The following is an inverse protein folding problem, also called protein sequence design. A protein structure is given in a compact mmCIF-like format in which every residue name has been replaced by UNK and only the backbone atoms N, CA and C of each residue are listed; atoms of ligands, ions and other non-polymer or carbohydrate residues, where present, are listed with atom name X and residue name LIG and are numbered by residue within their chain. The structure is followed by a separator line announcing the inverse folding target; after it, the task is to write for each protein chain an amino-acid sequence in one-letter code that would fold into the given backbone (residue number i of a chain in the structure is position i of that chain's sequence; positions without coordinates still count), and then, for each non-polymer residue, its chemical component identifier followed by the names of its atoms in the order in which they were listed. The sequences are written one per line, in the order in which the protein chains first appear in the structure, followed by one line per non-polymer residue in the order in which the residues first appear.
data_IF_753432203686
#
_entry.id   IF_753432203686
#
_cell.length_a   1.000
_cell.length_b   1.000
_cell.length_c   1.000
_cell.angle_alpha   90.00
_cell.angle_beta   90.00
_cell.angle_gamma   90.00
#
_symmetry.space_group_name_H-M   'P 1'
#
loop_
_entity.id
_entity.type
_entity.pdbx_description
1 polymer ?
#
# COMPACT_ATOMS: atom_id res chain seq x y z
N UNK A 1 15.20 -19.34 -5.94
CA UNK A 1 13.96 -20.42 -5.17
C UNK A 1 13.02 -20.74 -5.65
N UNK A 2 11.97 -19.45 -5.67
CA UNK A 2 10.00 -19.65 -6.45
C UNK A 2 10.82 -20.50 -7.76
N UNK A 3 11.71 -20.58 -8.81
CA UNK A 3 11.28 -21.30 -9.95
C UNK A 3 11.69 -22.52 -9.89
N UNK A 4 12.45 -23.13 -8.79
CA UNK A 4 13.00 -24.06 -8.31
C UNK A 4 11.91 -25.30 -7.69
N UNK A 5 11.30 -24.69 -6.47
CA UNK A 5 10.23 -25.06 -6.10
C UNK A 5 8.79 -25.39 -6.77
N UNK A 6 9.11 -24.12 -7.94
CA UNK A 6 7.67 -24.52 -8.86
C UNK A 6 8.16 -25.84 -9.82
N UNK A 7 9.25 -25.82 -10.61
CA UNK A 7 9.74 -27.28 -10.91
C UNK A 7 9.41 -28.25 -10.33
N UNK A 8 9.95 -28.30 -8.79
CA UNK A 8 9.52 -29.53 -8.16
C UNK A 8 8.25 -30.18 -7.95
N UNK A 9 7.33 -29.21 -7.99
CA UNK A 9 5.82 -29.51 -8.48
C UNK A 9 5.32 -29.65 -9.39
N UNK A 10 5.79 -29.20 -10.56
CA UNK A 10 5.03 -29.27 -11.64
C UNK A 10 6.83 -29.37 -13.27
N UNK A 11 7.12 -30.22 -12.95
CA UNK A 11 9.08 -30.77 -13.44
C UNK A 11 8.27 -30.62 -15.01
N UNK A 12 6.76 -30.63 -15.47
CA UNK A 12 7.16 -30.96 -17.35
C UNK A 12 6.83 -28.97 -17.39
N UNK A 13 6.55 -27.80 -16.25
CA UNK A 13 5.95 -26.96 -16.50
C UNK A 13 7.32 -25.61 -17.13
N UNK A 14 6.68 -25.05 -18.47
CA UNK A 14 6.93 -24.08 -19.28
C UNK A 14 7.27 -22.87 -18.37
N UNK A 15 8.75 -22.95 -17.58
CA UNK A 15 8.74 -21.42 -17.04
C UNK A 15 9.89 -20.51 -17.48
N UNK A 16 8.96 -18.74 -17.67
CA UNK A 16 9.97 -17.67 -18.08
C UNK A 16 10.32 -16.71 -16.52
N UNK A 17 11.73 -17.51 -16.20
CA UNK A 17 12.41 -16.38 -15.07
C UNK A 17 12.93 -14.96 -15.57
N UNK A 18 12.92 -13.54 -14.98
CA UNK A 18 13.37 -12.64 -15.51
C UNK A 18 14.49 -12.81 -14.93
N UNK A 19 15.15 -11.82 -15.67
CA UNK A 19 16.71 -11.15 -14.98
C UNK A 19 16.66 -9.70 -14.93
N UNK A 20 17.39 -9.24 -14.36
CA UNK A 20 17.94 -7.50 -14.39
C UNK A 20 17.91 -7.14 -15.81
N UNK A 21 18.82 -8.35 -16.77
CA UNK A 21 18.82 -7.48 -18.32
C UNK A 21 17.72 -7.62 -19.20
N UNK A 22 16.55 -8.58 -18.80
CA UNK A 22 15.00 -8.22 -19.30
C UNK A 22 14.51 -6.80 -19.59
N UNK A 23 14.59 -6.35 -17.85
CA UNK A 23 14.25 -5.13 -17.69
C UNK A 23 15.06 -3.54 -18.12
N UNK A 24 15.88 -3.85 -19.06
CA UNK A 24 16.59 -2.76 -19.18
C UNK A 24 16.50 -2.18 -19.94
N UNK A 25 16.00 -0.76 -20.70
CA UNK A 25 15.55 0.33 -21.73
C UNK A 25 15.48 -0.69 -23.24
N UNK A 26 16.37 -1.25 -23.50
CA UNK A 26 16.98 -1.92 -24.93
C UNK A 26 15.98 -3.32 -25.02
N UNK A 27 16.07 -4.18 -23.75
CA UNK A 27 15.85 -5.42 -23.87
C UNK A 27 13.73 -5.30 -23.51
N UNK A 28 13.27 -4.61 -22.59
CA UNK A 28 12.36 -4.68 -22.00
C UNK A 28 11.07 -4.78 -22.67
N UNK A 29 11.19 -4.16 -23.85
CA UNK A 29 9.76 -4.72 -25.15
C UNK A 29 9.81 -5.87 -25.87
N UNK A 30 11.32 -6.05 -25.93
CA UNK A 30 11.40 -7.55 -26.32
C UNK A 30 11.02 -8.88 -25.41
N UNK A 31 11.56 -8.53 -24.17
CA UNK A 31 10.85 -9.47 -23.28
C UNK A 31 9.64 -9.22 -22.72
N UNK A 32 8.69 -8.17 -22.58
CA UNK A 32 7.25 -8.09 -22.96
C UNK A 32 6.31 -9.19 -23.78
N UNK A 33 7.04 -8.91 -25.62
CA UNK A 33 6.60 -9.01 -26.73
C UNK A 33 6.66 -10.66 -26.49
N UNK A 34 8.03 -11.28 -25.76
CA UNK A 34 8.24 -12.20 -25.53
C UNK A 34 7.23 -13.33 -24.56
N UNK A 35 6.84 -12.29 -23.37
CA UNK A 35 5.71 -12.85 -22.83
C UNK A 35 4.33 -12.92 -23.21
N UNK A 36 3.90 -12.03 -23.73
CA UNK A 36 2.54 -11.48 -24.77
C UNK A 36 2.13 -13.10 -26.26
N UNK A 37 3.52 -13.33 -26.69
CA UNK A 37 3.47 -14.49 -27.93
C UNK A 37 3.85 -15.82 -27.03
N UNK A 38 4.32 -16.08 -25.87
CA UNK A 38 4.96 -17.21 -25.74
C UNK A 38 3.83 -18.14 -24.98
N UNK A 39 4.25 -19.69 -25.33
CA UNK A 39 3.20 -20.66 -24.41
C UNK A 39 3.78 -20.89 -23.33
N UNK A 40 4.03 -20.41 -21.88
CA UNK A 40 4.47 -20.20 -20.47
C UNK A 40 3.40 -20.53 -19.82
N UNK A 41 3.23 -21.93 -18.96
CA UNK A 41 2.84 -22.03 -17.76
C UNK A 41 2.64 -20.86 -16.75
N UNK A 42 4.29 -20.31 -16.39
CA UNK A 42 4.43 -19.12 -15.15
C UNK A 42 5.37 -18.38 -15.89
N UNK A 43 5.04 -17.30 -15.37
CA UNK A 43 6.28 -16.19 -15.72
C UNK A 43 7.02 -15.76 -14.15
N UNK A 44 8.11 -15.70 -14.06
CA UNK A 44 8.28 -14.99 -12.21
C UNK A 44 9.33 -13.90 -12.33
N UNK A 45 8.82 -13.41 -11.97
CA UNK A 45 9.23 -11.71 -12.26
C UNK A 45 9.64 -10.97 -10.58
N UNK A 46 10.61 -10.11 -10.12
CA UNK A 46 11.14 -9.63 -8.86
C UNK A 46 10.05 -8.16 -9.33
N UNK A 47 9.71 -7.56 -8.18
CA UNK A 47 8.39 -6.83 -7.57
C UNK A 47 9.05 -5.89 -8.71
N UNK A 48 10.32 -5.21 -8.36
CA UNK A 48 10.79 -3.88 -9.20
C UNK A 48 11.15 -3.73 -10.59
N UNK A 49 10.60 -5.38 -11.16
CA UNK A 49 10.89 -5.32 -12.66
C UNK A 49 9.35 -4.87 -12.94
N UNK A 50 8.18 -5.91 -12.17
CA UNK A 50 7.31 -5.95 -12.74
C UNK A 50 6.81 -4.60 -12.66
N UNK A 51 6.74 -3.66 -11.52
CA UNK A 51 6.43 -1.86 -11.72
C UNK A 51 6.75 -1.33 -13.12
N UNK A 52 7.78 -2.26 -13.70
CA UNK A 52 8.07 -1.29 -14.94
C UNK A 52 7.05 -2.06 -16.11
N UNK A 53 6.72 -2.43 -15.97
CA UNK A 53 5.49 -3.29 -16.86
C UNK A 53 4.45 -2.28 -16.90
N UNK A 54 3.90 -1.03 -17.46
CA UNK A 54 2.84 -0.43 -17.67
C UNK A 54 1.35 -0.95 -17.67
N UNK A 55 0.51 -0.09 -17.32
CA UNK A 55 -0.82 0.08 -17.88
C UNK A 55 -1.28 0.27 -18.58
N UNK A 56 -2.37 0.29 -19.55
CA UNK A 56 -3.08 0.97 -20.78
C UNK A 56 -2.97 2.32 -20.59
N UNK A 57 -2.72 3.42 -21.61
CA UNK A 57 -3.59 4.78 -20.87
C UNK A 57 -4.66 5.33 -20.62
N UNK A 58 -5.34 4.22 -21.10
CA UNK A 58 -7.14 4.73 -20.78
C UNK A 58 -7.06 4.17 -19.15
N UNK A 59 -6.40 3.23 -18.85
CA UNK A 59 -6.72 2.58 -17.55
C UNK A 59 -6.23 3.30 -16.18
N UNK A 60 -5.06 3.95 -16.98
CA UNK A 60 -4.07 4.93 -16.23
C UNK A 60 -5.10 6.54 -15.76
N UNK A 61 -5.80 6.72 -16.78
CA UNK A 61 -6.79 7.51 -16.88
C UNK A 61 -7.80 7.50 -15.95
N UNK A 62 -8.70 6.25 -16.48
CA UNK A 62 -9.33 5.94 -15.32
C UNK A 62 -9.23 6.35 -14.14
N UNK A 63 -8.28 5.23 -13.92
CA UNK A 63 -8.01 4.96 -11.91
C UNK A 63 -7.81 6.61 -11.66
N UNK A 64 -7.00 7.40 -12.13
CA UNK A 64 -7.09 8.93 -11.89
C UNK A 64 -8.22 9.34 -12.11
N UNK A 65 -9.03 9.37 -12.89
CA UNK A 65 -10.23 10.01 -12.71
C UNK A 65 -11.03 9.28 -11.55
N UNK A 66 -11.23 8.06 -11.03
CA UNK A 66 -11.76 7.48 -9.91
C UNK A 66 -11.31 8.28 -8.65
N UNK A 67 -10.25 8.21 -8.36
CA UNK A 67 -9.45 9.58 -7.14
C UNK A 67 -9.86 10.25 -7.06
N UNK A 68 -10.05 11.30 -8.40
CA UNK A 68 -9.94 12.52 -8.44
C UNK A 68 -12.22 12.57 -8.27
N UNK A 69 -12.30 11.96 -8.66
CA UNK A 69 -14.37 11.87 -8.17
C UNK A 69 -14.05 11.93 -6.54
N UNK A 70 -12.99 10.86 -6.14
CA UNK A 70 -13.41 10.13 -4.30
C UNK A 70 -12.91 11.77 -3.71
N UNK A 71 -11.76 12.37 -4.21
CA UNK A 71 -11.66 13.18 -3.93
C UNK A 71 -12.63 14.61 -3.85
N UNK A 72 -13.55 15.00 -4.98
CA UNK A 72 -14.00 15.79 -5.02
C UNK A 72 -15.55 15.77 -4.06
N UNK A 73 -15.72 14.15 -4.27
CA UNK A 73 -16.98 14.19 -3.15
C UNK A 73 -16.13 14.26 -1.06
N UNK A 74 -15.31 14.13 -0.83
CA UNK A 74 -14.67 14.50 0.34
C UNK A 74 -14.87 15.86 0.21
N UNK A 75 -14.34 16.56 -0.74
CA UNK A 75 -14.16 18.12 -0.74
C UNK A 75 -15.67 18.41 -0.28
N UNK A 76 -16.71 18.45 -0.95
CA UNK A 76 -17.87 18.55 -0.69
C UNK A 76 -18.95 18.48 0.38
N UNK A 77 -18.32 17.49 0.90
CA UNK A 77 -18.76 16.90 2.36
C UNK A 77 -18.40 17.71 3.49
N UNK A 78 -16.84 17.72 3.17
CA UNK A 78 -16.02 18.67 4.28
C UNK A 78 -16.32 20.60 4.18
N UNK A 79 -16.70 20.64 3.06
CA UNK A 79 -17.49 21.94 2.58
C UNK A 79 -18.43 22.10 3.82
N UNK A 80 -19.39 21.19 3.46
CA UNK A 80 -20.75 20.89 4.72
C UNK A 80 -20.59 20.87 6.05
N UNK A 81 -19.09 21.15 6.65
CA UNK A 81 -19.00 21.05 8.00
C UNK A 81 -18.11 21.98 7.91
N UNK A 82 -18.68 22.61 9.79
CA UNK A 82 -18.10 24.14 10.25
C UNK A 82 -16.81 23.80 10.46
N UNK A 83 -16.03 24.44 9.96
CA UNK A 83 -14.54 24.43 10.64
C UNK A 83 -13.18 23.89 9.64
N UNK A 84 -13.68 22.35 9.02
CA UNK A 84 -13.06 21.84 7.62
C UNK A 84 -11.92 22.64 6.82
N UNK A 85 -11.53 23.74 6.79
CA UNK A 85 -10.82 24.41 6.06
C UNK A 85 -9.85 23.89 5.50
N UNK A 86 -9.29 23.11 6.68
CA UNK A 86 -7.80 22.97 6.55
C UNK A 86 -7.69 21.75 5.53
N UNK A 87 -8.38 20.90 6.03
CA UNK A 87 -8.89 19.40 5.38
C UNK A 87 -8.75 19.95 3.84
N UNK A 88 -9.81 20.66 3.58
CA UNK A 88 -10.41 21.10 2.21
C UNK A 88 -9.18 21.60 1.38
N UNK A 89 -8.47 22.19 1.57
CA UNK A 89 -6.87 23.06 1.30
C UNK A 89 -6.43 21.69 1.07
N UNK A 90 -5.92 20.56 1.82
CA UNK A 90 -5.33 19.54 1.64
C UNK A 90 -5.73 18.61 0.34
N UNK A 91 -6.98 17.99 0.14
CA UNK A 91 -7.76 17.86 -0.57
C UNK A 91 -7.72 18.20 -1.80
N UNK A 92 -7.63 19.60 -1.41
CA UNK A 92 -7.82 20.56 -2.96
C UNK A 92 -5.71 20.58 -3.67
N UNK A 93 -5.17 20.17 -2.93
CA UNK A 93 -3.47 20.19 -3.45
C UNK A 93 -3.63 18.74 -3.52
N UNK A 94 -3.73 17.60 -3.32
CA UNK A 94 -4.28 15.99 -4.30
C UNK A 94 -5.28 16.01 -5.16
N UNK A 95 -6.40 17.02 -5.60
CA UNK A 95 -6.89 16.89 -6.44
C UNK A 95 -6.15 17.77 -7.54
N UNK A 96 -5.43 19.11 -7.00
CA UNK A 96 -4.39 19.69 -8.39
C UNK A 96 -2.88 18.56 -8.69
N UNK A 97 -2.65 17.49 -7.91
CA UNK A 97 -1.68 16.84 -7.95
C UNK A 97 -2.01 15.98 -9.08
N UNK A 98 -3.42 15.01 -9.13
CA UNK A 98 -3.71 14.21 -9.60
C UNK A 98 -4.36 15.08 -11.35
N UNK A 99 -4.69 15.69 -11.24
CA UNK A 99 -4.87 16.67 -12.60
C UNK A 99 -3.85 17.17 -13.09
N UNK A 100 -2.26 17.50 -12.77
CA UNK A 100 -1.26 17.32 -13.28
C UNK A 100 -0.59 16.00 -13.72
N UNK A 101 -1.06 15.01 -13.15
CA UNK A 101 -0.34 13.73 -13.69
C UNK A 101 -1.58 13.54 -14.75
N UNK A 102 -2.80 13.31 -14.72
CA UNK A 102 -3.89 13.30 -15.96
C UNK A 102 -3.02 14.08 -16.88
N UNK A 103 -2.96 15.18 -17.14
CA UNK A 103 -2.41 16.33 -17.78
C UNK A 103 -1.63 15.46 -18.41
N UNK A 104 -0.33 15.29 -17.69
CA UNK A 104 1.20 14.92 -18.52
C UNK A 104 1.01 13.20 -18.77
N UNK A 105 -0.20 12.27 -18.46
CA UNK A 105 -0.60 11.17 -19.13
C UNK A 105 -1.14 11.66 -20.94
N UNK A 106 -1.92 12.54 -20.60
CA UNK A 106 -2.60 12.98 -22.14
C UNK A 106 -1.29 13.33 -23.01
N UNK A 107 -0.71 14.22 -22.28
CA UNK A 107 0.31 15.00 -22.91
C UNK A 107 1.23 14.42 -23.98
N UNK A 108 1.75 13.97 -22.92
CA UNK A 108 2.89 12.46 -23.81
C UNK A 108 1.97 12.31 -24.80
N UNK A 109 3.07 12.16 -26.07
CA UNK A 109 2.40 11.57 -27.26
C UNK A 109 2.87 10.11 -27.01
N UNK A 110 1.69 9.26 -27.88
CA UNK A 110 2.13 8.16 -27.19
C UNK A 110 2.88 7.27 -28.48
N UNK A 111 4.08 8.01 -27.91
CA UNK A 111 5.28 6.88 -28.76
C UNK A 111 5.68 6.16 -27.97
N UNK A 112 4.79 4.99 -26.83
CA UNK A 112 5.66 4.21 -26.55
C UNK A 112 4.80 3.15 -26.69
N UNK A 113 5.47 2.14 -27.85
CA UNK A 113 5.14 1.02 -28.47
C UNK A 113 5.61 0.11 -27.21
N UNK A 114 5.23 -0.08 -26.02
CA UNK A 114 5.26 -0.99 -25.22
C UNK A 114 4.47 -1.59 -25.01
N UNK A 115 4.54 -2.71 -25.09
CA UNK A 115 3.22 -3.66 -24.94
C UNK A 115 2.95 -3.45 -22.87
N UNK A 116 1.63 -3.12 -22.77
CA UNK A 116 1.05 -2.93 -21.54
C UNK A 116 1.04 -4.43 -20.61
N UNK A 117 0.38 -4.56 -19.37
CA UNK A 117 0.19 -5.03 -18.59
C UNK A 117 -1.01 -6.47 -19.49
N UNK A 118 -2.00 -5.45 -19.99
CA UNK A 118 -3.28 -5.78 -20.16
C UNK A 118 -3.29 -7.27 -21.82
N UNK A 119 -1.93 -6.84 -22.54
CA UNK A 119 -1.65 -7.26 -23.59
C UNK A 119 -0.86 -8.55 -22.85
N UNK A 120 -0.20 -8.42 -22.03
CA UNK A 120 0.64 -9.97 -21.66
C UNK A 120 -0.04 -11.03 -21.78
N UNK A 121 -1.40 -10.98 -21.65
CA UNK A 121 -2.37 -12.10 -22.00
C UNK A 121 -2.53 -13.08 -20.13
N UNK A 122 -1.55 -12.26 -19.82
CA UNK A 122 -1.70 -12.81 -17.75
C UNK A 122 -3.30 -12.83 -17.26
N UNK A 123 -3.85 -13.82 -16.80
CA UNK A 123 -4.89 -14.27 -16.01
C UNK A 123 -5.18 -14.47 -14.61
N UNK A 124 -3.37 -14.77 -13.90
CA UNK A 124 -3.30 -14.93 -12.52
C UNK A 124 -2.18 -14.23 -12.46
N UNK A 125 -2.57 -13.50 -10.63
CA UNK A 125 -1.23 -13.29 -10.54
C UNK A 125 -0.69 -13.67 -8.76
N UNK A 126 0.18 -13.97 -8.62
CA UNK A 126 0.89 -14.73 -7.17
C UNK A 126 1.67 -13.28 -6.80
N UNK A 127 1.54 -12.93 -5.87
CA UNK A 127 2.08 -12.06 -5.32
C UNK A 127 2.90 -12.24 -3.51
N UNK A 128 4.47 -12.42 -3.97
CA UNK A 128 5.38 -12.96 -2.52
C UNK A 128 5.36 -11.88 -2.30
N UNK A 129 5.46 -11.57 -0.46
CA UNK A 129 6.31 -10.35 0.32
C UNK A 129 4.88 -9.45 -0.09
N UNK A 130 3.70 -9.48 -0.48
CA UNK A 130 2.59 -8.77 -0.57
C UNK A 130 2.76 -7.27 0.55
N UNK A 131 2.68 -7.16 1.47
CA UNK A 131 3.40 -6.02 2.66
C UNK A 131 4.04 -5.54 2.00
N UNK A 132 4.95 -5.49 0.65
CA UNK A 132 5.50 -4.01 -0.03
C UNK A 132 4.81 -3.17 -0.79
N UNK A 133 3.15 -3.11 -1.05
CA UNK A 133 2.30 -2.90 -1.30
C UNK A 133 1.00 -2.21 -0.57
N UNK A 134 1.65 -2.16 0.75
CA UNK A 134 0.77 -1.49 2.20
C UNK A 134 0.34 -0.04 1.57
N UNK A 135 1.39 0.80 1.43
CA UNK A 135 1.20 2.26 1.13
C UNK A 135 0.38 2.70 -0.49
N UNK A 136 -0.88 2.15 -0.13
CA UNK A 136 -1.70 2.51 -1.43
C UNK A 136 -2.23 3.80 -0.66
N UNK A 137 -2.53 4.32 -1.57
CA UNK A 137 -3.11 5.60 -1.33
C UNK A 137 -4.86 5.61 -0.52
N UNK A 138 -5.01 6.13 0.43
CA UNK A 138 -5.81 6.64 0.89
C UNK A 138 -6.65 7.77 0.99
N UNK A 139 -7.43 8.37 1.28
CA UNK A 139 -8.24 9.68 1.48
C UNK A 139 -9.28 9.59 2.70
N UNK A 140 -9.01 10.56 3.65
CA UNK A 140 -9.57 10.92 4.84
C UNK A 140 -9.85 12.01 5.85
N UNK A 141 -11.12 12.04 6.10
CA UNK A 141 -11.10 13.42 7.03
C UNK A 141 -10.57 13.13 8.76
N UNK A 142 -10.18 12.47 8.98
CA UNK A 142 -9.37 12.25 9.94
C UNK A 142 -7.91 12.79 10.25
N UNK A 143 -8.10 13.45 11.13
CA UNK A 143 -6.72 14.29 11.21
C UNK A 143 -5.90 13.87 12.58
N UNK A 144 -4.82 13.96 13.06
CA UNK A 144 -4.04 14.01 14.01
C UNK A 144 -4.31 13.01 14.59
N UNK A 145 -4.36 11.80 13.97
CA UNK A 145 -4.59 10.17 13.61
C UNK A 145 -3.12 9.67 13.43
N UNK A 146 -2.88 9.07 14.73
CA UNK A 146 -1.14 8.44 14.30
C UNK A 146 -1.38 7.03 13.22
N UNK A 147 -1.05 6.30 12.73
CA UNK A 147 -0.71 5.17 12.07
C UNK A 147 -2.34 5.45 11.07
N UNK A 148 -2.68 6.85 10.64
CA UNK A 148 -3.13 6.55 9.23
C UNK A 148 -1.94 7.80 7.76
N UNK A 149 -1.30 6.52 7.52
CA UNK A 149 -0.41 7.20 6.45
C UNK A 149 -1.25 7.85 4.90
N UNK A 150 -0.86 8.65 4.64
CA UNK A 150 -1.99 9.84 3.40
C UNK A 150 -0.69 9.02 2.38
N UNK A 151 0.52 8.73 2.16
CA UNK A 151 1.52 8.87 1.32
C UNK A 151 1.28 7.42 0.65
N UNK A 152 1.10 7.93 -0.58
CA UNK A 152 1.05 7.18 -1.65
C UNK A 152 2.50 6.46 -2.73
N UNK A 153 2.52 5.27 -2.18
CA UNK A 153 4.01 5.08 -3.28
C UNK A 153 3.47 4.34 -4.53
N UNK A 154 3.79 5.03 -5.68
CA UNK A 154 3.48 4.63 -7.18
C UNK A 154 3.17 3.24 -7.47
N UNK A 155 4.67 2.29 -6.67
CA UNK A 155 3.81 0.94 -6.83
C UNK A 155 2.79 0.21 -6.27
N UNK A 156 2.44 0.73 -5.24
CA UNK A 156 1.26 0.42 -4.84
C UNK A 156 0.10 0.77 -5.78
N UNK A 157 -0.11 2.20 -6.11
CA UNK A 157 -1.20 2.00 -7.04
C UNK A 157 -1.25 1.54 -8.25
N UNK A 158 0.40 1.12 -8.70
CA UNK A 158 0.63 0.30 -10.22
C UNK A 158 -0.17 -0.94 -9.84
N UNK A 159 0.04 -1.52 -8.65
CA UNK A 159 -0.43 -3.04 -8.56
C UNK A 159 -1.80 -2.74 -8.39
N UNK A 160 -2.71 -1.23 -7.50
CA UNK A 160 -3.61 -1.82 -7.44
C UNK A 160 -4.37 -1.85 -9.02
N UNK A 161 -4.03 -1.13 -9.70
CA UNK A 161 -4.74 -1.16 -11.34
C UNK A 161 -4.61 -2.39 -12.07
N UNK A 162 -3.64 -3.14 -11.69
CA UNK A 162 -3.16 -4.39 -12.16
C UNK A 162 -4.39 -5.31 -11.59
N UNK A 163 -4.35 -5.17 -10.30
CA UNK A 163 -5.17 -6.14 -9.51
C UNK A 163 -6.67 -5.91 -9.90
N UNK A 164 -7.18 -4.42 -10.14
CA UNK A 164 -8.48 -4.55 -10.41
C UNK A 164 -8.71 -4.93 -12.26
N UNK A 165 -7.90 -4.90 -13.01
CA UNK A 165 -7.46 -5.33 -14.48
C UNK A 165 -7.93 -6.89 -13.94
N UNK A 166 -7.14 -7.66 -13.01
CA UNK A 166 -7.40 -9.13 -13.28
C UNK A 166 -8.93 -9.54 -12.83
N UNK A 167 -9.43 -8.81 -11.92
CA UNK A 167 -10.74 -8.76 -11.17
C UNK A 167 -11.63 -8.60 -12.31
N UNK A 168 -11.34 -7.53 -12.91
CA UNK A 168 -12.64 -7.40 -14.51
C UNK A 168 -12.72 -8.76 -15.13
N UNK A 169 -11.34 -9.25 -15.60
CA UNK A 169 -11.25 -10.57 -16.54
C UNK A 169 -11.66 -11.44 -15.91
N UNK A 170 -11.60 -12.01 -14.45
CA UNK A 170 -12.09 -13.26 -13.58
C UNK A 170 -12.43 -12.97 -12.82
N UNK A 171 -13.28 -12.27 -12.66
CA UNK A 171 -14.32 -12.22 -11.82
C UNK A 171 -14.10 -12.02 -10.49
N UNK A 172 -13.30 -11.79 -10.08
CA UNK A 172 -12.40 -11.28 -8.42
C UNK A 172 -11.39 -12.55 -7.92
N UNK A 173 -11.15 -12.61 -9.33
CA UNK A 173 -10.64 -14.41 -8.81
C UNK A 173 -9.00 -14.54 -9.20
N UNK A 174 -9.05 -13.33 -10.09
CA UNK A 174 -7.34 -13.25 -10.70
C UNK A 174 -5.73 -12.80 -10.19
N UNK A 175 -6.13 -12.60 -8.65
CA UNK A 175 -5.22 -12.31 -7.41
C UNK A 175 -4.84 -12.91 -6.02
N UNK A 176 -4.01 -13.48 -5.64
CA UNK A 176 -3.49 -14.23 -4.89
C UNK A 176 -2.65 -13.75 -3.92
N UNK A 177 -2.18 -13.30 -2.76
CA UNK A 177 -1.62 -12.65 -2.02
C UNK A 177 -0.86 -13.49 -1.18
N UNK A 178 0.71 -13.70 -0.90
CA UNK A 178 1.03 -14.65 0.08
C UNK A 178 1.33 -13.59 1.02
N UNK A 179 1.97 -13.74 2.19
CA UNK A 179 2.55 -12.38 3.40
C UNK A 179 2.12 -13.58 4.93
N UNK A 180 3.51 -13.38 5.48
CA UNK A 180 3.83 -13.82 6.80
C UNK A 180 3.33 -12.42 7.76
N UNK A 181 3.12 -11.46 7.36
CA UNK A 181 2.88 -9.71 7.90
C UNK A 181 1.73 -9.05 7.67
N UNK A 182 0.55 -9.70 7.29
CA UNK A 182 -0.36 -8.91 6.82
C UNK A 182 -0.81 -7.40 7.79
N UNK A 183 -0.33 -7.20 8.41
CA UNK A 183 -0.67 -6.11 9.21
C UNK A 183 0.48 -5.93 10.11
N UNK A 184 1.38 -4.92 9.97
CA UNK A 184 2.66 -4.71 10.74
C UNK A 184 2.52 -3.57 11.79
N UNK A 185 2.08 -2.15 10.66
CA UNK A 185 1.92 -0.94 11.38
C UNK A 185 0.56 -0.33 11.89
N UNK A 186 -0.14 -0.59 11.11
CA UNK A 186 -1.41 0.30 10.91
C UNK A 186 -2.37 -0.75 10.86
N UNK A 187 -3.55 -0.56 11.44
CA UNK A 187 -4.69 -1.04 10.54
C UNK A 187 -5.37 -0.74 9.88
N UNK A 188 -5.09 0.48 8.91
CA UNK A 188 -5.14 0.63 7.80
C UNK A 188 -4.64 -0.39 6.94
N UNK A 189 -3.82 -1.19 7.30
CA UNK A 189 -3.55 -2.09 6.30
C UNK A 189 -4.43 -2.86 6.15
N UNK A 190 -5.18 -3.50 6.81
CA UNK A 190 -6.22 -4.70 6.79
C UNK A 190 -6.89 -3.53 5.34
N UNK A 191 -7.51 -2.34 5.74
CA UNK A 191 -8.29 -1.86 4.24
C UNK A 191 -7.80 -2.03 3.21
N UNK A 192 -6.01 -1.45 3.26
CA UNK A 192 -5.54 -1.38 1.90
C UNK A 192 -5.63 -3.09 1.66
N UNK A 193 -5.40 -4.42 2.23
CA UNK A 193 -5.60 -5.10 1.63
C UNK A 193 -7.11 -6.06 1.10
N UNK A 194 -8.42 -5.60 1.56
CA UNK A 194 -9.65 -5.42 1.92
C UNK A 194 -9.66 -4.63 -0.41
N UNK A 195 -9.18 -3.69 -0.12
CA UNK A 195 -9.26 -3.17 -1.55
C UNK A 195 -8.58 -3.66 -2.24
N UNK A 196 -7.18 -4.27 -2.46
CA UNK A 196 -6.78 -5.36 -3.51
C UNK A 196 -7.27 -6.61 -4.00
N UNK A 197 -8.35 -7.27 -2.36
CA UNK A 197 -8.77 -8.75 -2.70
C UNK A 197 -10.18 -8.65 -2.47
N UNK A 198 -10.94 -7.53 -1.93
CA UNK A 198 -12.27 -7.65 -2.07
C UNK A 198 -13.01 -6.55 -2.58
N UNK A 199 -12.69 -5.58 -3.65
CA UNK A 199 -13.27 -4.31 -3.67
C UNK A 199 -14.36 -4.19 -4.13
N UNK A 200 -14.85 -5.51 -5.51
CA UNK A 200 -16.27 -4.75 -5.49
C UNK A 200 -16.73 -5.50 -4.15
N UNK A 201 -16.34 -6.30 -3.25
CA UNK A 201 -17.23 -6.01 -1.75
C UNK A 201 -17.59 -5.25 -1.05
N UNK A 202 -16.43 -4.77 -1.00
CA UNK A 202 -16.75 -3.10 -0.45
C UNK A 202 -17.30 -2.35 -0.82
N UNK A 203 -17.63 -2.07 -2.30
CA UNK A 203 -18.31 -1.56 -3.34
C UNK A 203 -19.81 -1.42 -2.91
N UNK A 204 -20.11 -3.11 -2.80
CA UNK A 204 -21.36 -3.29 -3.01
C UNK A 204 -21.84 -2.75 -1.21
N UNK A 205 -20.97 -3.07 -0.61
CA UNK A 205 -21.58 -2.39 1.44
C UNK A 205 -20.93 -1.13 1.45
N UNK A 206 -21.09 -0.11 -0.07
CA UNK A 206 -20.57 1.06 0.54
C UNK A 206 -19.16 1.06 1.82
N UNK A 207 -18.37 0.46 1.49
CA UNK A 207 -17.09 0.97 2.00
C UNK A 207 -15.58 0.88 1.12
N UNK A 208 -16.29 1.77 0.37
CA UNK A 208 -14.39 1.76 -0.70
C UNK A 208 -14.09 3.00 0.01
N UNK A 209 -15.01 3.70 0.58
CA UNK A 209 -14.39 5.01 1.42
C UNK A 209 -13.62 4.64 2.57
N UNK A 210 -12.75 5.01 2.93
CA UNK A 210 -11.62 4.82 4.14
C UNK A 210 -12.24 5.45 5.38
N UNK A 211 -12.90 6.37 5.12
CA UNK A 211 -13.45 6.97 7.01
C UNK A 211 -14.91 6.33 6.53
N UNK A 212 -15.82 5.43 5.87
CA UNK A 212 -16.88 4.80 5.98
C UNK A 212 -16.45 3.64 6.12
N UNK A 213 -15.51 2.55 6.05
CA UNK A 213 -14.71 1.29 6.63
C UNK A 213 -14.28 1.28 7.97
N UNK A 214 -14.01 2.76 8.15
CA UNK A 214 -12.87 3.41 9.19
C UNK A 214 -14.31 3.18 10.30
N UNK A 215 -14.96 4.26 9.98
CA UNK A 215 -16.72 4.33 11.32
C UNK A 215 -16.99 2.87 11.37
N UNK A 216 -17.15 2.01 10.60
CA UNK A 216 -18.33 0.82 10.98
C UNK A 216 -16.82 -0.22 11.47
N UNK A 217 -15.22 -0.09 11.22
CA UNK A 217 -14.56 -1.09 12.10
C UNK A 217 -13.38 -0.60 12.63
N UNK A 218 -13.36 0.72 13.18
CA UNK A 218 -12.52 1.04 13.79
C UNK A 218 -12.48 2.16 15.07
N UNK A 219 -11.73 2.16 15.79
CA UNK A 219 -12.00 3.08 17.01
C UNK A 219 -10.49 3.83 17.24
N UNK A 220 -11.02 4.88 17.58
CA UNK A 220 -9.72 5.55 17.94
C UNK A 220 -9.67 5.79 19.16
N UNK A 221 -8.23 5.23 19.69
CA UNK A 221 -8.00 5.99 20.85
C UNK A 221 -7.03 6.89 21.17
N UNK A 222 -7.42 7.57 22.67
CA UNK A 222 -6.30 8.55 23.04
C UNK A 222 -5.35 8.19 24.10
N UNK A 223 -4.36 8.12 23.81
CA UNK A 223 -3.09 7.93 25.19
C UNK A 223 -2.37 8.67 25.70
N UNK A 224 -1.84 9.03 26.76
CA UNK A 224 -0.91 9.89 27.03
C UNK A 224 0.20 9.44 26.66
N UNK A 225 1.54 10.42 25.86
CA UNK A 225 2.66 9.82 25.76
C UNK A 225 3.61 10.85 26.32
N UNK A 226 4.88 10.20 26.33
CA UNK A 226 6.25 10.95 26.68
C UNK A 226 6.51 11.98 25.40
N UNK A 227 6.35 13.16 25.76
CA UNK A 227 6.68 14.03 24.39
C UNK A 227 8.15 13.78 23.65
N UNK A 228 8.56 13.60 22.25
CA UNK A 228 9.71 13.10 21.84
C UNK A 228 10.87 14.09 22.19
N UNK A 229 10.89 15.43 22.39
CA UNK A 229 11.79 15.56 23.57
C UNK A 229 12.00 15.42 24.75
N UNK A 230 11.47 14.54 25.02
CA UNK A 230 12.29 13.49 26.42
C UNK A 230 11.36 14.30 27.35
N UNK A 231 11.09 15.92 27.31
CA UNK A 231 10.23 16.81 28.33
C UNK A 231 8.72 16.66 28.36
N UNK A 232 7.97 16.71 29.15
CA UNK A 232 6.45 16.62 29.30
C UNK A 232 5.64 15.13 28.54
N UNK A 233 4.30 15.61 28.95
CA UNK A 233 3.46 14.60 28.21
C UNK A 233 2.85 15.22 26.66
N UNK A 234 2.41 14.20 25.62
CA UNK A 234 1.41 14.81 24.97
C UNK A 234 0.23 13.74 24.50
N UNK A 235 -1.18 14.51 24.31
CA UNK A 235 -2.15 13.33 24.16
C UNK A 235 -1.53 13.02 22.58
N UNK A 236 -1.89 11.64 22.39
CA UNK A 236 -1.98 11.15 21.01
C UNK A 236 -3.11 10.10 20.52
N UNK A 237 -3.83 10.55 19.92
CA UNK A 237 -5.20 9.66 19.17
C UNK A 237 -4.32 9.01 18.10
N UNK A 238 -4.76 7.29 18.13
CA UNK A 238 -4.34 6.31 17.57
C UNK A 238 -5.56 6.14 16.67
N UNK A 239 -5.54 5.47 15.63
CA UNK A 239 -6.55 4.37 15.04
C UNK A 239 -5.69 3.28 15.53
N UNK A 240 -6.57 2.20 16.65
CA UNK A 240 -5.68 1.18 17.56
C UNK A 240 -6.28 0.33 17.60
N UNK A 241 -7.67 0.07 17.65
CA UNK A 241 -8.58 -0.62 18.47
C UNK A 241 -9.40 -1.30 16.84
N UNK A 242 -10.01 -2.40 16.77
CA UNK A 242 -10.74 -2.98 15.89
C UNK A 242 -12.40 -3.21 16.48
N UNK A 243 -13.29 -2.30 15.72
CA UNK A 243 -14.71 -2.02 16.24
C UNK A 243 -15.28 -3.41 15.74
N UNK A 244 -16.13 -3.90 16.29
CA UNK A 244 -17.38 -4.90 15.13
C UNK A 244 -16.20 -5.97 14.51
N UNK A 245 -15.53 -6.86 15.52
CA UNK A 245 -14.01 -7.58 14.71
C UNK A 245 -15.00 -8.95 13.59
N UNK A 246 -16.08 -9.20 14.21
CA UNK A 246 -16.68 -10.92 13.61
C UNK A 246 -17.37 -10.06 12.86
N UNK A 247 -17.88 -9.21 12.11
CA UNK A 247 -18.43 -9.19 10.53
C UNK A 247 -16.90 -8.55 10.06
N UNK A 248 -15.97 -7.79 9.89
CA UNK A 248 -14.61 -7.73 9.63
C UNK A 248 -14.18 -9.15 9.34
N UNK A 249 -13.85 -9.90 10.27
CA UNK A 249 -12.93 -10.99 9.88
C UNK A 249 -13.79 -11.97 9.12
N UNK A 250 -15.53 -11.89 9.14
CA UNK A 250 -16.36 -12.99 8.36
C UNK A 250 -16.22 -12.79 7.27
N UNK A 251 -16.06 -11.29 6.67
CA UNK A 251 -15.60 -10.39 5.08
C UNK A 251 -14.94 -10.78 5.15
N UNK A 252 -13.23 -10.86 5.54
CA UNK A 252 -12.38 -10.65 5.43
C UNK A 252 -11.85 -12.41 4.90
N UNK A 253 -12.10 -13.33 5.82
CA UNK A 253 -11.94 -14.84 5.55
C UNK A 253 -12.80 -15.06 4.24
N UNK A 254 -13.69 -14.53 3.66
CA UNK A 254 -14.27 -14.86 2.39
C UNK A 254 -12.92 -14.57 1.50
N UNK A 255 -11.90 -14.20 1.41
CA UNK A 255 -11.11 -14.14 0.34
C UNK A 255 -9.48 -14.52 0.81
N UNK A 256 -9.60 -14.64 2.46
CA UNK A 256 -8.02 -14.91 3.18
C UNK A 256 -8.27 -16.11 3.82
N UNK A 257 -7.23 -17.46 3.67
CA UNK A 257 -7.04 -18.34 4.47
C UNK A 257 -5.89 -17.67 5.46
N UNK A 258 -6.23 -18.03 6.70
CA UNK A 258 -5.46 -17.37 7.81
C UNK A 258 -4.64 -18.63 8.65
N UNK A 259 -3.42 -18.76 8.45
CA UNK A 259 -2.94 -19.88 9.46
C UNK A 259 -2.12 -19.11 10.74
N UNK A 260 -2.17 -19.22 11.65
CA UNK A 260 -1.37 -18.76 13.00
C UNK A 260 -0.26 -20.08 13.00
N UNK A 261 1.03 -19.81 13.84
CA UNK A 261 2.03 -20.18 13.89
C UNK A 261 1.38 -21.24 15.00
N UNK A 262 0.55 -21.54 15.87
CA UNK A 262 0.06 -22.49 16.58
C UNK A 262 -0.86 -23.51 15.77
N UNK A 263 -1.46 -22.92 14.68
CA UNK A 263 -1.89 -24.13 13.80
C UNK A 263 -1.47 -24.64 12.84
N UNK A 264 0.44 -24.68 12.55
CA UNK A 264 1.27 -25.02 11.19
C UNK A 264 1.87 -25.95 12.20
N UNK A 265 2.23 -25.72 13.61
CA UNK A 265 3.23 -27.00 14.27
C UNK A 265 4.43 -27.17 13.68
N UNK A 266 4.67 -25.59 13.09
CA UNK A 266 6.25 -25.75 12.75
C UNK A 266 7.33 -26.33 13.85
N UNK A 267 8.27 -26.80 13.72
CA UNK A 267 9.61 -27.12 14.11
C UNK A 267 9.91 -25.78 14.64
N UNK A 268 9.82 -25.12 15.41
CA UNK A 268 10.19 -23.95 16.05
C UNK A 268 11.37 -24.15 17.20
N UNK A 269 12.80 -23.94 17.21
CA UNK A 269 13.88 -24.43 18.05
C UNK A 269 13.15 -23.84 19.46
N UNK A 270 13.44 -23.82 20.40
CA UNK A 270 13.38 -23.23 22.05
C UNK A 270 14.30 -21.87 21.69
N UNK A 271 13.39 -21.04 22.14
CA UNK A 271 14.45 -19.57 22.11
C UNK A 271 14.44 -18.82 23.85
N UNK A 272 15.68 -18.79 24.33
CA UNK A 272 15.57 -18.32 25.53
C UNK A 272 15.60 -16.45 25.17
N UNK A 273 15.15 -15.70 25.72
CA UNK A 273 15.40 -14.61 25.55
C UNK A 273 15.81 -13.99 26.61
N UNK A 274 16.81 -12.98 26.54
CA UNK A 274 17.60 -12.29 27.64
C UNK A 274 17.65 -10.64 27.48
N UNK A 275 17.51 -10.00 28.34
CA UNK A 275 17.44 -8.30 27.70
C UNK A 275 18.54 -8.18 28.63
N UNK A 276 19.64 -7.67 27.76
CA UNK A 276 20.97 -7.12 28.49
C UNK A 276 20.72 -5.06 28.20
N UNK A 277 20.77 -4.75 29.18
CA UNK A 277 20.84 -3.18 29.39
C UNK A 277 21.75 -3.09 29.50
N UNK A 278 22.47 -1.65 28.72
CA UNK A 278 23.73 -1.43 28.68
C UNK A 278 23.63 0.62 29.28
N UNK A 279 24.21 1.35 29.60
CA UNK A 279 24.11 2.66 29.99
C UNK A 279 24.86 2.72 28.46
N UNK A 280 24.36 4.00 28.01
CA UNK A 280 24.34 4.94 26.52
C UNK A 280 26.18 5.33 26.53
N UNK A 281 27.08 5.42 25.86
CA UNK A 281 28.10 5.96 25.62
C UNK A 281 27.99 7.52 25.28
N UNK A 282 28.50 8.15 25.79
CA UNK A 282 29.05 9.51 25.96
C UNK A 282 28.37 10.39 24.79
N UNK A 283 28.77 9.69 23.18
CA UNK A 283 28.59 9.77 21.77
C UNK A 283 26.86 10.03 22.04
N UNK A 284 26.39 8.57 22.45
CA UNK A 284 25.40 8.40 22.31
C UNK A 284 24.35 9.56 23.08
N UNK A 285 24.76 9.48 24.16
CA UNK A 285 23.94 11.19 24.90
C UNK A 285 24.21 12.36 24.11
N UNK A 286 24.89 12.71 23.50
CA UNK A 286 25.30 13.91 22.68
C UNK A 286 24.14 13.88 21.59
N UNK A 287 24.18 12.83 20.69
CA UNK A 287 23.01 12.51 19.69
C UNK A 287 22.05 13.04 20.48
N UNK A 288 21.22 11.69 21.21
CA UNK A 288 20.12 11.78 21.55
C UNK A 288 19.20 13.44 22.38
N UNK A 289 20.52 13.94 22.95
CA UNK A 289 20.51 15.60 23.38
C UNK A 289 20.45 16.42 22.33
N UNK A 290 21.37 16.53 21.14
CA UNK A 290 21.26 17.05 20.06
C UNK A 290 19.93 16.43 19.32
N UNK A 291 19.39 15.59 18.98
CA UNK A 291 17.81 15.38 18.38
C UNK A 291 16.78 16.20 19.32
N UNK A 292 17.25 15.80 21.05
CA UNK A 292 16.06 16.49 21.46
C UNK A 292 15.74 17.75 21.17
N UNK A 293 16.72 18.61 22.10
CA UNK A 293 16.81 20.34 21.19
C UNK A 293 16.22 20.19 19.82
N UNK A 294 16.64 19.89 18.56
CA UNK A 294 16.21 20.04 17.42
C UNK A 294 14.70 19.51 17.74
N UNK A 295 14.02 19.03 18.31
CA UNK A 295 12.62 18.00 18.12
C UNK A 295 12.15 19.38 19.05
N UNK A 296 12.37 20.14 19.97
CA UNK A 296 12.13 21.04 20.69
C UNK A 296 11.78 22.14 20.18
N UNK A 297 12.84 22.51 19.22
CA UNK A 297 12.67 23.87 18.48
C UNK A 297 11.84 23.79 16.96
N UNK A 298 11.62 22.22 16.49
CA UNK A 298 10.67 22.50 15.60
C UNK A 298 9.18 22.38 16.27
N UNK A 299 9.17 21.87 17.62
CA UNK A 299 7.91 22.05 18.07
C UNK A 299 7.16 23.27 18.56
N UNK A 300 8.46 24.20 18.95
CA UNK A 300 8.13 25.73 19.62
C UNK A 300 8.08 26.49 17.71
N UNK A 301 8.28 25.78 16.82
CA UNK A 301 7.75 26.71 15.46
C UNK A 301 8.63 27.58 15.54
N UNK A 302 10.08 27.62 15.48
CA UNK A 302 11.10 28.10 15.50
C UNK A 302 12.31 28.28 14.42
N UNK A 303 11.75 26.41 13.74
CA UNK A 303 12.35 25.89 12.31
C UNK A 303 11.23 26.31 11.32
N UNK A 304 11.67 26.66 10.36
CA UNK A 304 11.57 26.54 9.00
C UNK A 304 10.66 24.77 8.91
N UNK A 305 9.24 24.62 8.79
CA UNK A 305 8.94 23.08 8.15
C UNK A 305 9.70 22.54 6.94
N UNK A 306 9.90 23.39 5.64
CA UNK A 306 11.01 23.28 4.56
C UNK A 306 12.43 22.17 4.98
N UNK A 307 13.22 23.01 6.00
CA UNK A 307 14.10 22.63 6.19
C UNK A 307 14.04 21.38 7.71
N UNK A 308 13.01 21.75 7.87
CA UNK A 308 13.21 19.99 8.94
C UNK A 308 11.67 19.62 9.73
N UNK A 309 11.49 19.22 8.74
CA UNK A 309 10.14 17.67 9.18
C UNK A 309 10.58 16.33 9.60
#
# INVERSE_FOLDING_TARGET
QWASEFLHLYPNAKLLVTSRKDFEPSNRKKFCARIATGDYDAVIIGHSQFEKIPLSAERQERLIQEQMDEIEEAIEEAKAQVGEHFTVKQLEKLRKSLKQKLEKLQGTDRKDDVVTFEQLGVDRLFVDESQAFKNLYLYTKMRNVAGLSTSEAQKSSDMFGKCRYLDEITGGRGVIFATGTPLSNSMTEMYTLMRYLQYNTLQQKGLTHFDAWASTFGETTTAIELAPEGTGYRARTRFAKFFNLPELMAMFKEAADIKTSDQLHLPVPDAKFETVVVKPSEIQQDMVQALSERAAEVHSGSVDPSVDN
#
